data_IF_701323528970
#
_entry.id   IF_701323528970
#
_cell.length_a   1.000
_cell.length_b   1.000
_cell.length_c   1.000
_cell.angle_alpha   90.00
_cell.angle_beta   90.00
_cell.angle_gamma   90.00
#
_symmetry.space_group_name_H-M   'P 1'
#
loop_
_entity.id
_entity.type
_entity.pdbx_description
1 polymer ?
#
# COMPACT_ATOMS: atom_id res chain seq x y z
N UNK A 1 -66.08 -4.75 63.68
CA UNK A 1 -67.20 -4.02 63.11
C UNK A 1 -66.71 -2.55 63.49
N UNK A 2 -66.87 -1.69 62.67
CA UNK A 2 -67.84 -1.34 61.88
C UNK A 2 -67.42 -0.86 60.26
N UNK A 3 -67.63 -0.58 59.20
CA UNK A 3 -68.79 -0.18 58.29
C UNK A 3 -68.42 1.48 58.06
N UNK A 4 -68.28 2.23 57.06
CA UNK A 4 -68.94 2.25 55.74
C UNK A 4 -68.20 3.16 54.28
N UNK A 5 -68.30 3.20 53.33
CA UNK A 5 -68.79 4.23 51.98
C UNK A 5 -68.29 3.77 50.87
N UNK A 6 -68.59 3.72 49.87
CA UNK A 6 -69.08 4.36 48.08
C UNK A 6 -67.53 4.64 48.08
N UNK A 7 -67.39 5.21 46.43
CA UNK A 7 -67.94 4.09 45.04
C UNK A 7 -67.55 4.32 44.06
N UNK A 8 -67.45 3.86 42.72
CA UNK A 8 -66.46 3.70 41.63
C UNK A 8 -66.32 4.78 40.57
N UNK A 9 -65.22 4.56 39.94
CA UNK A 9 -65.18 5.72 39.00
C UNK A 9 -63.56 5.67 37.85
N UNK A 10 -63.18 4.56 37.40
CA UNK A 10 -61.84 4.53 36.43
C UNK A 10 -62.18 3.31 35.94
N UNK A 11 -63.02 1.85 35.53
CA UNK A 11 -62.94 0.94 34.91
C UNK A 11 -63.95 1.09 33.43
N UNK A 12 -64.70 2.38 33.03
CA UNK A 12 -65.30 2.47 32.08
C UNK A 12 -64.08 3.03 30.91
N UNK A 13 -63.58 3.67 31.19
CA UNK A 13 -62.00 4.82 30.11
C UNK A 13 -61.48 3.78 29.65
N UNK A 14 -61.30 2.28 29.91
CA UNK A 14 -60.22 1.30 29.09
C UNK A 14 -60.75 0.93 27.95
N UNK A 15 -62.12 0.34 27.88
CA UNK A 15 -62.95 -0.22 27.04
C UNK A 15 -63.40 0.59 26.09
N UNK A 16 -63.79 1.83 26.01
CA UNK A 16 -64.09 2.95 24.70
C UNK A 16 -62.91 3.70 23.93
N UNK A 17 -61.82 3.28 24.43
CA UNK A 17 -60.32 3.70 23.14
C UNK A 17 -59.98 2.55 22.57
N UNK A 18 -60.15 1.31 23.18
CA UNK A 18 -60.13 0.35 22.02
C UNK A 18 -61.05 -0.05 21.06
N UNK A 19 -62.67 0.64 20.98
CA UNK A 19 -63.37 0.85 20.06
C UNK A 19 -63.29 1.65 18.69
N UNK A 20 -62.87 2.74 19.29
CA UNK A 20 -62.52 3.91 18.24
C UNK A 20 -61.39 3.70 17.67
N UNK A 21 -60.29 3.00 18.16
CA UNK A 21 -58.93 2.90 17.52
C UNK A 21 -59.80 1.35 15.87
N UNK A 22 -60.75 0.65 16.19
CA UNK A 22 -60.51 -0.23 14.62
C UNK A 22 -61.61 0.20 13.66
N UNK A 23 -62.59 1.32 14.24
CA UNK A 23 -63.35 2.00 13.28
C UNK A 23 -62.99 2.37 12.27
N UNK A 24 -61.44 3.25 12.51
CA UNK A 24 -60.85 4.08 11.40
C UNK A 24 -60.52 3.22 10.34
N UNK A 25 -60.14 1.58 10.59
CA UNK A 25 -59.51 0.84 9.71
C UNK A 25 -59.60 0.01 8.62
N UNK A 26 -61.41 0.33 8.91
CA UNK A 26 -62.02 -0.44 7.48
C UNK A 26 -63.06 0.31 6.42
N UNK A 27 -62.83 1.60 6.61
CA UNK A 27 -63.36 2.56 5.69
C UNK A 27 -62.65 3.44 4.58
N UNK A 28 -61.39 2.57 4.84
CA UNK A 28 -60.41 2.95 3.11
C UNK A 28 -59.81 1.72 2.38
N UNK A 29 -60.99 0.91 2.33
CA UNK A 29 -60.46 -0.39 1.21
C UNK A 29 -61.74 -0.83 0.36
N UNK A 30 -62.56 0.36 0.12
CA UNK A 30 -63.62 0.38 -1.15
C UNK A 30 -63.32 1.80 -1.71
N UNK A 31 -62.22 2.02 -2.53
CA UNK A 31 -62.24 3.29 -3.30
C UNK A 31 -61.13 2.67 -4.83
N UNK A 32 -62.71 2.11 -6.13
CA UNK A 32 -61.90 2.21 -7.57
C UNK A 32 -60.64 1.97 -7.55
N UNK A 33 -60.19 0.95 -8.20
CA UNK A 33 -59.57 0.08 -9.19
C UNK A 33 -59.58 1.13 -10.62
N UNK A 34 -58.95 1.94 -10.72
CA UNK A 34 -57.90 2.60 -11.88
C UNK A 34 -56.93 1.76 -12.17
N UNK A 35 -56.47 1.03 -13.32
CA UNK A 35 -55.47 0.26 -13.94
C UNK A 35 -54.33 1.56 -14.07
N UNK A 36 -53.39 1.27 -13.16
CA UNK A 36 -51.79 1.56 -13.30
C UNK A 36 -51.13 1.07 -14.40
N UNK A 37 -50.21 1.82 -15.39
CA UNK A 37 -49.50 1.39 -16.58
C UNK A 37 -48.51 0.01 -16.23
N UNK A 38 -48.37 -0.94 -16.86
CA UNK A 38 -47.50 -2.00 -16.66
C UNK A 38 -46.35 -1.35 -16.81
N UNK A 39 -45.80 -1.65 -15.42
CA UNK A 39 -44.42 -1.25 -14.99
C UNK A 39 -43.82 -2.56 -15.51
N UNK A 40 -43.42 -3.21 -16.45
CA UNK A 40 -42.23 -3.85 -16.85
C UNK A 40 -41.41 -4.82 -15.65
N UNK A 41 -42.19 -5.83 -15.30
CA UNK A 41 -40.93 -6.57 -14.29
C UNK A 41 -39.86 -6.96 -14.95
N UNK A 42 -38.70 -5.89 -14.92
CA UNK A 42 -37.21 -6.28 -14.79
C UNK A 42 -37.18 -7.71 -13.85
N UNK A 43 -37.01 -8.68 -14.58
CA UNK A 43 -36.90 -10.43 -13.55
C UNK A 43 -35.72 -9.98 -12.26
N UNK A 44 -36.19 -10.42 -11.19
CA UNK A 44 -34.84 -10.01 -9.84
C UNK A 44 -33.70 -11.26 -10.45
N UNK A 45 -32.86 -10.30 -10.70
CA UNK A 45 -31.45 -11.01 -11.08
C UNK A 45 -31.41 -11.75 -9.71
N UNK A 46 -30.56 -12.97 -9.39
CA UNK A 46 -30.73 -13.52 -7.79
C UNK A 46 -29.09 -12.97 -7.60
N UNK A 47 -28.78 -11.43 -7.08
CA UNK A 47 -27.40 -11.30 -7.05
C UNK A 47 -26.82 -12.31 -5.88
N UNK A 48 -25.99 -12.98 -6.56
CA UNK A 48 -25.18 -13.59 -5.09
C UNK A 48 -24.54 -12.91 -3.91
N UNK A 49 -24.15 -13.39 -3.30
CA UNK A 49 -23.44 -12.45 -2.44
C UNK A 49 -21.99 -11.47 -2.83
N UNK A 50 -21.54 -12.38 -4.05
CA UNK A 50 -20.67 -11.84 -4.51
C UNK A 50 -20.58 -10.43 -5.15
N UNK A 51 -21.63 -10.37 -5.84
CA UNK A 51 -22.11 -9.54 -6.85
C UNK A 51 -21.83 -7.71 -6.32
N UNK A 52 -22.07 -8.17 -4.93
CA UNK A 52 -22.15 -6.87 -4.05
C UNK A 52 -20.87 -6.11 -4.26
N UNK A 53 -19.42 -7.10 -4.19
CA UNK A 53 -18.34 -6.70 -4.25
C UNK A 53 -17.54 -6.50 -5.39
N UNK A 54 -17.85 -7.55 -6.62
CA UNK A 54 -17.30 -7.45 -8.24
C UNK A 54 -18.01 -6.78 -8.74
N UNK A 55 -17.34 -6.09 -9.78
CA UNK A 55 -18.15 -5.32 -10.63
C UNK A 55 -17.57 -6.12 -11.97
N UNK A 56 -18.10 -7.38 -12.80
CA UNK A 56 -17.81 -8.66 -13.14
C UNK A 56 -17.91 -8.03 -15.00
N UNK A 57 -18.87 -7.18 -15.43
CA UNK A 57 -18.52 -6.05 -16.02
C UNK A 57 -17.11 -5.86 -16.39
N UNK A 58 -16.36 -4.77 -15.94
CA UNK A 58 -15.05 -4.23 -16.11
C UNK A 58 -14.34 -5.45 -15.26
N UNK A 59 -14.56 -6.36 -14.29
CA UNK A 59 -13.49 -7.44 -14.30
C UNK A 59 -13.18 -7.79 -15.53
N UNK A 60 -14.14 -8.58 -16.05
CA UNK A 60 -14.14 -9.11 -17.72
C UNK A 60 -12.75 -8.25 -18.65
N UNK A 61 -12.36 -7.19 -18.28
CA UNK A 61 -11.78 -6.32 -19.23
C UNK A 61 -9.94 -6.67 -18.58
N UNK A 62 -9.57 -6.49 -17.37
CA UNK A 62 -8.07 -7.02 -16.99
C UNK A 62 -8.07 -8.29 -17.28
N UNK A 63 -9.25 -9.64 -17.29
CA UNK A 63 -9.00 -10.70 -17.62
C UNK A 63 -9.02 -11.58 -18.81
N UNK A 64 -9.50 -10.41 -20.14
CA UNK A 64 -9.44 -10.89 -21.08
C UNK A 64 -8.20 -10.66 -21.86
N UNK A 65 -7.22 -9.11 -21.43
CA UNK A 65 -6.12 -9.11 -21.24
C UNK A 65 -5.30 -9.72 -20.90
N UNK A 66 -5.19 -9.93 -19.80
CA UNK A 66 -4.53 -11.35 -19.21
C UNK A 66 -3.85 -12.13 -20.45
N UNK A 67 -5.24 -12.76 -20.66
CA UNK A 67 -5.28 -14.02 -22.10
C UNK A 67 -4.51 -13.68 -23.08
N UNK A 68 -4.77 -12.87 -23.80
CA UNK A 68 -4.71 -11.98 -24.91
C UNK A 68 -2.95 -12.07 -24.88
N UNK A 69 -2.38 -11.25 -23.47
CA UNK A 69 -0.81 -11.27 -23.50
C UNK A 69 -0.53 -12.60 -23.44
N UNK A 70 -0.86 -13.13 -22.78
CA UNK A 70 -0.20 -14.53 -22.30
C UNK A 70 -0.30 -15.31 -24.04
N UNK A 71 -1.69 -15.30 -24.87
CA UNK A 71 -1.61 -15.82 -26.45
C UNK A 71 -1.01 -14.98 -27.64
N UNK A 72 -0.74 -13.86 -27.12
CA UNK A 72 0.06 -12.85 -28.09
C UNK A 72 1.47 -13.86 -28.94
N UNK A 73 1.91 -13.42 -29.72
CA UNK A 73 3.12 -14.09 -30.36
C UNK A 73 4.39 -13.15 -29.61
N UNK A 74 5.10 -13.64 -29.39
CA UNK A 74 6.49 -13.58 -28.54
C UNK A 74 7.54 -12.13 -29.46
N UNK A 75 6.96 -10.91 -29.07
CA UNK A 75 7.96 -9.65 -29.97
C UNK A 75 9.42 -10.06 -30.22
N UNK A 76 10.22 -9.59 -30.50
CA UNK A 76 11.80 -9.57 -30.44
C UNK A 76 12.11 -8.90 -29.26
N UNK A 77 11.67 -7.81 -28.78
CA UNK A 77 12.03 -6.90 -27.53
C UNK A 77 11.74 -8.21 -25.70
N UNK A 78 10.69 -8.91 -26.03
CA UNK A 78 10.35 -10.03 -24.85
C UNK A 78 11.57 -10.94 -25.54
N UNK A 79 11.74 -11.17 -26.38
CA UNK A 79 13.12 -12.67 -26.37
C UNK A 79 14.76 -11.86 -25.99
N UNK A 80 14.27 -10.59 -26.34
CA UNK A 80 16.09 -10.22 -26.11
C UNK A 80 16.00 -10.08 -24.77
N UNK A 81 14.81 -9.53 -23.84
CA UNK A 81 14.91 -9.56 -22.49
C UNK A 81 15.13 -10.52 -21.70
N UNK A 82 14.02 -11.27 -21.96
CA UNK A 82 13.34 -13.04 -21.49
C UNK A 82 14.77 -13.99 -21.51
N UNK A 83 16.02 -13.85 -23.08
CA UNK A 83 17.12 -14.05 -23.17
C UNK A 83 18.19 -13.50 -22.03
N UNK A 84 18.48 -12.51 -21.92
CA UNK A 84 19.15 -11.62 -21.20
C UNK A 84 18.94 -12.10 -19.61
N UNK A 85 17.70 -11.97 -19.07
CA UNK A 85 17.75 -12.37 -17.98
C UNK A 85 18.06 -13.98 -17.52
N UNK A 86 17.75 -14.71 -17.94
CA UNK A 86 17.82 -16.76 -17.91
C UNK A 86 19.32 -16.91 -18.64
N UNK A 87 19.61 -16.52 -19.42
CA UNK A 87 21.08 -16.96 -20.04
C UNK A 87 22.04 -16.01 -19.69
N UNK A 88 21.98 -14.53 -19.58
CA UNK A 88 23.06 -13.17 -18.81
C UNK A 88 23.84 -13.73 -18.28
N UNK A 89 23.38 -14.91 -16.65
CA UNK A 89 24.24 -15.24 -15.65
C UNK A 89 25.59 -16.31 -16.15
N UNK A 90 24.71 -17.22 -17.23
CA UNK A 90 25.83 -18.09 -17.46
C UNK A 90 26.83 -17.49 -18.66
N UNK A 91 26.05 -17.00 -19.72
CA UNK A 91 27.12 -16.18 -20.27
C UNK A 91 28.92 -15.36 -19.99
N UNK A 92 27.84 -14.68 -18.91
CA UNK A 92 28.78 -13.69 -18.19
C UNK A 92 29.73 -14.50 -17.47
N UNK A 93 29.40 -15.85 -16.59
CA UNK A 93 30.00 -16.29 -16.27
C UNK A 93 31.26 -17.01 -16.82
N UNK A 94 30.67 -17.42 -17.97
CA UNK A 94 31.70 -18.48 -19.18
C UNK A 94 32.27 -17.53 -20.06
N UNK A 95 32.34 -16.32 -19.71
CA UNK A 95 33.28 -14.74 -20.52
C UNK A 95 33.94 -14.78 -19.17
N UNK A 96 33.83 -14.15 -17.61
CA UNK A 96 35.09 -14.21 -17.01
C UNK A 96 35.77 -15.13 -17.23
N UNK A 97 35.11 -16.70 -16.85
CA UNK A 97 36.07 -17.60 -16.96
C UNK A 97 36.97 -17.92 -17.68
N UNK A 98 36.66 -17.59 -19.22
CA UNK A 98 37.80 -17.54 -20.10
C UNK A 98 38.41 -16.42 -20.03
N UNK A 99 38.37 -15.06 -19.45
CA UNK A 99 39.62 -13.70 -19.77
C UNK A 99 40.12 -14.31 -18.66
N UNK A 100 39.50 -14.69 -17.50
CA UNK A 100 40.52 -14.82 -16.09
C UNK A 100 41.13 -15.51 -16.12
N UNK A 101 40.98 -17.25 -16.14
CA UNK A 101 41.29 -18.13 -16.14
C UNK A 101 41.52 -18.94 -17.07
N UNK A 102 41.13 -18.75 -18.59
CA UNK A 102 41.45 -19.55 -19.71
C UNK A 102 40.33 -20.92 -19.90
N UNK A 103 39.90 -20.88 -19.13
CA UNK A 103 38.94 -22.59 -19.10
C UNK A 103 37.51 -22.28 -18.87
N UNK A 104 36.85 -23.55 -18.81
CA UNK A 104 35.39 -23.54 -19.19
C UNK A 104 34.86 -23.34 -17.70
N UNK A 105 33.57 -22.92 -17.13
CA UNK A 105 32.91 -22.88 -15.85
C UNK A 105 32.84 -24.18 -15.43
N UNK A 106 32.85 -25.32 -16.14
CA UNK A 106 32.93 -26.55 -15.76
C UNK A 106 34.26 -27.17 -14.65
N UNK A 107 35.14 -26.24 -15.51
CA UNK A 107 36.73 -26.79 -14.93
C UNK A 107 37.29 -25.91 -14.01
N UNK A 108 36.19 -25.04 -13.62
CA UNK A 108 37.09 -23.83 -12.61
C UNK A 108 37.58 -24.67 -11.29
N UNK A 109 38.03 -24.49 -10.51
CA UNK A 109 38.47 -24.51 -9.21
C UNK A 109 37.32 -23.87 -8.31
N UNK A 110 36.80 -24.02 -7.13
CA UNK A 110 35.82 -23.42 -6.49
C UNK A 110 35.89 -22.25 -6.00
N UNK A 111 37.20 -22.00 -5.83
CA UNK A 111 37.70 -20.40 -5.49
C UNK A 111 37.08 -19.22 -6.50
N UNK A 112 37.58 -20.16 -8.16
CA UNK A 112 37.56 -19.76 -9.40
C UNK A 112 36.34 -19.29 -9.62
N UNK A 113 35.37 -20.49 -9.44
CA UNK A 113 33.91 -20.06 -9.81
C UNK A 113 33.86 -19.42 -8.78
N UNK A 114 33.79 -19.50 -7.35
CA UNK A 114 33.43 -18.58 -6.46
C UNK A 114 33.66 -16.69 -7.13
N UNK A 115 34.74 -16.33 -7.27
CA UNK A 115 35.62 -15.02 -8.03
C UNK A 115 34.23 -14.76 -8.99
N UNK A 116 34.03 -15.63 -10.20
CA UNK A 116 33.27 -15.38 -11.03
C UNK A 116 31.61 -15.23 -10.80
N UNK A 117 31.62 -15.69 -10.17
CA UNK A 117 29.70 -15.44 -9.32
C UNK A 117 29.63 -14.32 -8.51
N UNK A 118 30.60 -14.00 -7.70
CA UNK A 118 30.34 -12.60 -6.85
C UNK A 118 30.77 -11.21 -7.63
N UNK A 119 31.93 -11.55 -9.40
CA UNK A 119 31.50 -10.29 -10.01
C UNK A 119 30.55 -10.38 -11.04
N UNK A 120 29.80 -11.95 -11.16
CA UNK A 120 28.74 -11.47 -11.98
C UNK A 120 27.56 -10.86 -11.35
N UNK A 121 27.21 -11.03 -10.02
CA UNK A 121 26.32 -10.60 -8.88
C UNK A 121 26.84 -9.07 -8.45
N UNK A 122 27.97 -8.71 -8.31
CA UNK A 122 28.32 -7.23 -8.26
C UNK A 122 27.70 -6.18 -9.79
N UNK A 123 28.23 -6.71 -10.77
CA UNK A 123 28.08 -6.58 -12.06
C UNK A 123 26.53 -6.35 -12.07
N UNK A 124 26.08 -7.20 -11.57
CA UNK A 124 24.10 -7.18 -11.69
C UNK A 124 23.40 -5.98 -11.13
N UNK A 125 24.32 -5.82 -9.67
CA UNK A 125 23.97 -4.79 -8.85
C UNK A 125 24.50 -3.39 -9.19
N UNK A 126 25.04 -3.42 -10.59
CA UNK A 126 26.00 -1.89 -10.73
C UNK A 126 27.08 -1.92 -9.80
N UNK A 127 27.59 -2.58 -9.43
CA UNK A 127 29.23 -2.41 -8.42
C UNK A 127 29.54 -2.65 -8.78
N UNK A 128 30.32 -1.54 -9.72
CA UNK A 128 31.24 -2.37 -10.49
C UNK A 128 33.13 -2.01 -10.05
N UNK A 129 33.00 -1.57 -8.69
CA UNK A 129 34.63 -1.43 -8.02
C UNK A 129 34.89 -2.38 -7.51
N UNK A 130 36.31 -2.47 -7.68
CA UNK A 130 36.68 -3.98 -7.03
C UNK A 130 37.06 -3.55 -5.66
N UNK A 131 36.74 -2.63 -4.77
CA UNK A 131 36.60 -2.24 -3.29
C UNK A 131 35.18 -3.19 -2.77
N UNK A 132 34.14 -3.17 -3.80
CA UNK A 132 32.76 -3.21 -3.44
C UNK A 132 33.32 -5.12 -3.55
N UNK A 133 33.45 -5.72 -4.33
CA UNK A 133 34.63 -7.26 -4.38
C UNK A 133 34.90 -7.33 -3.11
N UNK A 134 36.09 -6.64 -2.28
CA UNK A 134 37.17 -6.97 -1.41
C UNK A 134 35.76 -6.94 -0.30
N UNK A 135 35.00 -5.73 -0.36
CA UNK A 135 34.06 -5.70 1.21
C UNK A 135 33.00 -6.98 0.91
N UNK A 136 33.14 -7.88 -0.16
CA UNK A 136 31.81 -8.64 0.33
C UNK A 136 32.18 -9.83 1.15
N UNK A 137 31.05 -10.12 2.48
CA UNK A 137 31.19 -10.91 3.59
C UNK A 137 30.03 -12.24 3.70
N UNK A 138 30.65 -13.34 4.10
CA UNK A 138 29.81 -14.31 4.15
C UNK A 138 28.67 -13.99 4.37
N UNK A 139 27.77 -12.74 4.96
CA UNK A 139 26.07 -12.47 5.31
C UNK A 139 25.17 -12.13 3.98
N UNK A 140 26.94 -11.55 3.01
CA UNK A 140 26.36 -11.02 1.72
C UNK A 140 26.22 -12.37 0.66
N UNK A 141 27.07 -12.81 0.77
CA UNK A 141 27.03 -14.29 0.11
C UNK A 141 26.25 -15.09 0.16
N UNK A 142 25.94 -15.47 1.18
CA UNK A 142 24.36 -16.44 2.21
C UNK A 142 22.98 -15.63 1.49
N UNK A 143 23.24 -14.34 1.56
CA UNK A 143 21.81 -13.68 1.17
C UNK A 143 21.92 -14.15 -0.59
N UNK A 144 22.97 -13.68 -1.07
CA UNK A 144 22.94 -13.90 -2.39
C UNK A 144 23.11 -15.82 -3.18
N UNK A 145 22.50 -16.27 -2.40
CA UNK A 145 22.79 -17.75 -2.69
C UNK A 145 24.07 -18.19 -3.23
N UNK A 146 25.45 -17.42 -2.54
CA UNK A 146 26.17 -17.98 -3.49
C UNK A 146 27.25 -19.50 -2.82
N UNK A 147 27.44 -20.13 -2.91
CA UNK A 147 27.85 -21.01 -2.17
C UNK A 147 29.47 -20.38 -1.76
N UNK A 148 29.96 -20.90 -0.61
CA UNK A 148 31.20 -19.98 -0.31
C UNK A 148 31.89 -21.33 0.80
N UNK A 149 33.14 -21.36 1.24
CA UNK A 149 33.98 -21.57 2.15
C UNK A 149 34.82 -20.59 2.24
N UNK A 150 35.36 -20.35 3.65
CA UNK A 150 35.99 -18.87 3.98
C UNK A 150 37.41 -18.89 3.28
N UNK A 151 37.93 -20.17 3.42
CA UNK A 151 39.38 -20.26 2.65
C UNK A 151 39.39 -19.87 0.82
N UNK A 152 38.54 -20.15 0.27
CA UNK A 152 38.24 -19.74 -1.25
C UNK A 152 37.70 -18.35 -1.01
N UNK A 153 36.83 -18.31 -0.70
CA UNK A 153 36.86 -16.85 -0.45
C UNK A 153 38.10 -15.80 -0.52
N UNK A 154 38.93 -16.02 0.82
CA UNK A 154 40.23 -15.25 1.18
C UNK A 154 40.83 -15.41 -0.37
N UNK A 155 41.32 -16.60 -0.77
CA UNK A 155 41.85 -16.90 -1.84
C UNK A 155 41.54 -15.90 -3.54
N UNK A 156 40.01 -15.52 -3.50
CA UNK A 156 39.53 -15.02 -4.31
C UNK A 156 39.65 -13.75 -4.23
N UNK A 157 39.51 -12.89 -2.82
CA UNK A 157 39.65 -11.80 -2.32
C UNK A 157 41.21 -11.37 -2.74
N UNK A 158 42.39 -12.14 -2.31
CA UNK A 158 43.79 -11.98 -2.82
C UNK A 158 43.85 -11.83 -4.37
N UNK A 159 43.11 -12.57 -5.23
CA UNK A 159 43.36 -12.51 -6.55
C UNK A 159 42.77 -11.35 -6.82
N UNK A 160 41.33 -11.20 -6.84
CA UNK A 160 41.13 -9.63 -7.32
C UNK A 160 41.69 -8.78 -6.54
N UNK A 161 42.20 -8.59 -5.43
CA UNK A 161 43.58 -7.56 -4.91
C UNK A 161 44.23 -7.44 -5.59
N UNK A 162 44.65 -8.43 -6.12
CA UNK A 162 45.98 -8.33 -7.05
C UNK A 162 45.50 -7.93 -8.38
N UNK A 163 44.61 -7.29 -9.13
CA UNK A 163 43.98 -7.14 -10.34
C UNK A 163 44.00 -5.10 -10.39
N UNK A 164 44.62 -4.42 -10.96
CA UNK A 164 44.11 -3.05 -11.15
C UNK A 164 42.71 -2.37 -10.98
N UNK A 165 42.56 -1.56 -10.32
CA UNK A 165 40.88 -0.74 -10.34
C UNK A 165 40.83 -0.73 -11.87
N UNK A 166 40.97 0.15 -12.44
CA UNK A 166 40.57 -0.07 -14.29
C UNK A 166 40.44 -0.80 -14.65
N UNK A 167 41.19 -1.99 -14.86
CA UNK A 167 41.12 -3.00 -15.22
C UNK A 167 40.30 -4.29 -14.58
N UNK A 168 40.00 -4.30 -13.50
CA UNK A 168 38.76 -5.30 -13.05
C UNK A 168 37.69 -3.89 -13.84
N UNK A 169 37.40 -2.95 -13.33
CA UNK A 169 35.94 -2.24 -13.81
C UNK A 169 36.18 -2.66 -15.63
N UNK A 170 37.13 -2.36 -16.37
CA UNK A 170 36.98 -2.27 -17.99
C UNK A 170 36.54 -4.25 -18.10
N UNK A 171 37.29 -5.11 -17.14
CA UNK A 171 36.43 -6.46 -17.65
C UNK A 171 35.12 -6.64 -17.21
N UNK A 172 34.17 -6.06 -16.02
CA UNK A 172 33.27 -5.92 -15.65
C UNK A 172 32.15 -5.36 -16.82
N UNK A 173 32.97 -4.33 -17.28
CA UNK A 173 32.29 -3.38 -18.67
C UNK A 173 31.90 -4.38 -19.60
N UNK A 174 33.34 -4.65 -20.25
CA UNK A 174 32.75 -6.07 -21.19
C UNK A 174 31.97 -7.03 -21.05
N UNK A 175 32.31 -7.54 -19.81
CA UNK A 175 30.62 -8.64 -19.64
C UNK A 175 29.53 -8.22 -19.28
N UNK A 176 29.49 -7.28 -18.86
CA UNK A 176 28.12 -6.37 -18.80
C UNK A 176 27.08 -6.62 -20.26
N UNK A 177 28.72 -6.15 -21.71
CA UNK A 177 28.23 -5.77 -23.36
C UNK A 177 28.21 -7.18 -23.55
N UNK A 178 28.96 -8.42 -23.45
CA UNK A 178 28.21 -9.85 -23.12
C UNK A 178 26.85 -10.13 -22.97
N UNK A 179 26.29 -9.69 -21.89
CA UNK A 179 25.25 -9.57 -21.24
C UNK A 179 23.95 -9.12 -22.14
N UNK A 180 24.07 -7.78 -22.32
CA UNK A 180 23.07 -6.54 -22.41
C UNK A 180 22.87 -6.73 -24.50
N UNK A 181 24.21 -7.07 -24.55
CA UNK A 181 24.41 -6.66 -26.67
C UNK A 181 24.69 -7.73 -27.44
N UNK A 182 25.68 -8.47 -27.01
CA UNK A 182 26.40 -9.90 -27.82
C UNK A 182 24.85 -10.89 -27.63
N UNK A 183 24.21 -10.97 -26.31
CA UNK A 183 23.41 -12.21 -26.47
C UNK A 183 22.30 -12.09 -27.04
N UNK A 184 22.01 -12.76 -28.31
CA UNK A 184 21.10 -12.84 -29.12
C UNK A 184 20.10 -14.32 -28.87
N UNK A 185 19.47 -14.39 -28.74
CA UNK A 185 18.11 -15.68 -28.89
C UNK A 185 18.23 -16.47 -30.41
N UNK A 186 18.68 -15.90 -31.02
CA UNK A 186 19.28 -16.34 -32.97
C UNK A 186 20.36 -17.57 -32.55
N UNK A 187 21.15 -16.84 -31.85
CA UNK A 187 22.37 -17.72 -31.59
C UNK A 187 22.87 -18.78 -30.57
N UNK A 188 21.56 -19.19 -29.76
CA UNK A 188 21.72 -20.11 -28.95
C UNK A 188 21.56 -21.34 -29.60
N UNK A 189 22.19 -22.60 -28.08
CA UNK A 189 22.46 -23.95 -28.86
C UNK A 189 21.34 -24.36 -28.17
N UNK A 190 20.61 -25.36 -29.13
CA UNK A 190 19.50 -26.01 -28.23
C UNK A 190 19.20 -26.36 -27.63
N UNK A 191 20.53 -26.56 -26.06
CA UNK A 191 19.88 -26.77 -24.49
C UNK A 191 19.55 -25.35 -24.08
N UNK A 192 20.52 -24.70 -24.74
CA UNK A 192 20.55 -22.97 -24.08
C UNK A 192 19.17 -22.45 -24.52
N UNK A 193 18.36 -22.66 -25.78
CA UNK A 193 16.86 -22.36 -26.21
C UNK A 193 16.07 -22.51 -25.40
N UNK A 194 15.69 -23.65 -24.42
CA UNK A 194 14.78 -24.52 -23.46
C UNK A 194 14.54 -23.47 -22.15
N UNK A 195 15.92 -22.79 -21.58
CA UNK A 195 16.54 -21.85 -20.84
C UNK A 195 15.59 -20.32 -20.96
N UNK A 196 16.63 -20.46 -22.22
CA UNK A 196 15.81 -18.50 -23.29
C UNK A 196 14.01 -18.36 -23.06
N UNK A 197 13.55 -20.28 -23.60
CA UNK A 197 12.17 -19.81 -23.97
C UNK A 197 11.35 -19.70 -22.45
N UNK A 198 11.86 -20.00 -21.67
CA UNK A 198 11.04 -20.68 -19.89
C UNK A 198 11.53 -19.16 -19.27
N UNK A 199 12.53 -18.35 -19.58
CA UNK A 199 12.81 -16.90 -19.35
C UNK A 199 11.83 -15.83 -19.79
N UNK A 200 11.56 -15.82 -21.24
CA UNK A 200 10.60 -15.66 -22.36
C UNK A 200 9.47 -15.37 -21.70
N UNK A 201 8.83 -16.74 -21.16
CA UNK A 201 7.82 -17.11 -20.46
C UNK A 201 7.44 -16.40 -19.25
N UNK A 202 8.37 -16.55 -18.55
CA UNK A 202 8.20 -15.91 -17.19
C UNK A 202 8.03 -14.33 -17.31
N UNK A 203 8.56 -13.46 -18.35
CA UNK A 203 8.09 -12.44 -18.84
C UNK A 203 6.81 -12.15 -18.82
N UNK A 204 6.59 -12.60 -19.92
CA UNK A 204 5.44 -12.29 -20.28
C UNK A 204 4.34 -12.61 -19.44
N UNK A 205 4.64 -13.66 -18.73
CA UNK A 205 3.18 -14.02 -17.58
C UNK A 205 3.51 -12.28 -16.64
N UNK A 206 4.73 -11.95 -15.91
CA UNK A 206 5.14 -11.08 -15.31
C UNK A 206 4.25 -9.33 -16.24
N UNK A 207 4.35 -9.23 -17.74
CA UNK A 207 3.82 -8.59 -18.19
C UNK A 207 2.13 -8.37 -18.16
N UNK A 208 1.90 -9.45 -18.43
CA UNK A 208 0.45 -9.90 -18.40
C UNK A 208 -0.15 -9.51 -17.29
N UNK A 209 0.26 -10.04 -16.05
CA UNK A 209 -0.09 -9.92 -14.35
C UNK A 209 0.25 -8.24 -13.95
N UNK A 210 1.16 -8.00 -14.52
CA UNK A 210 1.49 -6.22 -13.91
C UNK A 210 0.11 -5.29 -14.74
N UNK A 211 -0.64 -5.62 -15.89
CA UNK A 211 -0.92 -5.06 -17.01
C UNK A 211 -2.65 -5.61 -15.98
N UNK A 212 -2.66 -6.77 -15.98
CA UNK A 212 -4.06 -7.27 -14.96
C UNK A 212 -3.83 -6.46 -13.27
N UNK A 213 -3.11 -6.44 -12.97
CA UNK A 213 -2.94 -5.94 -11.43
C UNK A 213 -3.22 -4.42 -11.45
N UNK A 214 -2.73 -3.51 -12.58
CA UNK A 214 -2.67 -1.91 -13.00
C UNK A 214 -4.16 -1.85 -13.21
N UNK A 215 -4.91 -2.21 -14.22
CA UNK A 215 -5.82 -2.54 -14.54
C UNK A 215 -7.29 -2.53 -13.14
N UNK A 216 -7.32 -3.55 -12.80
CA UNK A 216 -7.80 -4.14 -11.37
C UNK A 216 -7.86 -2.72 -10.28
N UNK A 217 -6.77 -2.40 -10.30
CA UNK A 217 -6.52 -1.23 -8.91
C UNK A 217 -7.05 -0.03 -9.52
N UNK A 218 -7.08 0.67 -11.04
CA UNK A 218 -7.30 1.95 -11.34
C UNK A 218 -8.62 1.66 -11.68
N UNK A 219 -9.41 0.65 -11.92
CA UNK A 219 -11.02 0.16 -12.52
C UNK A 219 -11.57 0.07 -10.76
N UNK A 220 -11.00 -0.49 -9.37
CA UNK A 220 -11.15 -1.11 -8.58
C UNK A 220 -12.80 -2.32 -9.16
N UNK A 221 -12.36 -2.72 -9.85
CA UNK A 221 -13.35 -3.92 -10.11
C UNK A 221 -13.80 -5.25 -9.75
N UNK A 222 -12.61 -5.37 -8.70
CA UNK A 222 -12.85 -6.04 -7.45
C UNK A 222 -12.12 -5.42 -6.23
N UNK A 223 -12.14 -6.37 -5.08
CA UNK A 223 -11.35 -5.71 -3.70
C UNK A 223 -9.87 -6.20 -3.61
N UNK A 224 -9.17 -4.95 -3.49
CA UNK A 224 -7.65 -5.16 -3.41
C UNK A 224 -7.69 -6.26 -2.82
N UNK A 225 -7.78 -7.58 -1.60
CA UNK A 225 -7.51 -8.69 -1.21
C UNK A 225 -7.72 -9.04 -2.12
N UNK A 226 -8.52 -9.71 -2.83
CA UNK A 226 -8.80 -10.45 -4.24
C UNK A 226 -7.72 -10.40 -5.39
N UNK A 227 -7.71 -9.39 -5.87
CA UNK A 227 -6.37 -8.63 -6.48
C UNK A 227 -5.28 -9.44 -5.96
N UNK A 228 -4.45 -8.77 -4.91
CA UNK A 228 -3.49 -9.69 -4.08
C UNK A 228 -3.82 -11.17 -4.20
N UNK A 229 -4.58 -11.82 -4.19
CA UNK A 229 -5.12 -13.45 -4.48
C UNK A 229 -4.92 -13.73 -5.53
N UNK A 230 -5.44 -13.38 -6.46
CA UNK A 230 -5.48 -13.28 -7.67
C UNK A 230 -4.02 -13.60 -8.28
N UNK A 231 -3.03 -12.63 -8.27
CA UNK A 231 -1.89 -12.47 -8.02
C UNK A 231 -0.94 -13.87 -7.59
N UNK A 232 -1.37 -14.10 -6.79
CA UNK A 232 -0.95 -15.46 -6.01
C UNK A 232 -1.04 -16.64 -6.61
N UNK A 233 -2.47 -17.04 -7.00
CA UNK A 233 -2.96 -17.74 -8.14
C UNK A 233 -2.54 -17.78 -9.58
N UNK A 234 -2.16 -16.93 -10.27
CA UNK A 234 -1.46 -16.59 -11.76
C UNK A 234 -0.05 -16.62 -11.17
N UNK A 235 0.89 -16.67 -10.35
CA UNK A 235 2.68 -17.02 -10.15
C UNK A 235 2.51 -18.31 -10.22
N UNK A 236 1.51 -19.39 -9.25
CA UNK A 236 1.50 -20.64 -9.24
C UNK A 236 1.01 -21.71 -10.51
N UNK A 237 -0.27 -21.23 -10.87
CA UNK A 237 -0.91 -22.19 -11.94
C UNK A 237 0.33 -21.61 -13.84
N UNK A 238 0.95 -20.80 -13.40
CA UNK A 238 1.39 -20.52 -14.52
C UNK A 238 3.40 -21.10 -14.45
N UNK A 239 3.32 -21.51 -13.23
CA UNK A 239 4.72 -22.30 -12.97
C UNK A 239 5.85 -21.42 -12.66
N UNK A 240 5.83 -20.77 -12.49
CA UNK A 240 6.98 -19.33 -12.16
C UNK A 240 7.79 -19.55 -10.83
N UNK A 241 6.34 -19.69 -10.14
CA UNK A 241 6.75 -19.89 -8.03
C UNK A 241 6.10 -21.32 -7.66
N UNK A 242 7.00 -21.54 -6.72
CA UNK A 242 6.35 -23.36 -6.23
C UNK A 242 5.13 -22.62 -5.19
N UNK A 243 4.20 -23.95 -4.68
CA UNK A 243 3.16 -23.21 -4.02
C UNK A 243 3.94 -22.98 -2.53
N UNK A 244 4.94 -23.45 -2.35
CA UNK A 244 5.99 -22.84 -0.74
C UNK A 244 6.26 -21.72 -1.14
N UNK A 245 7.40 -21.50 -2.14
CA UNK A 245 7.49 -19.84 -2.38
C UNK A 245 6.49 -18.97 -2.50
N UNK A 246 5.43 -19.21 -3.17
CA UNK A 246 4.39 -18.43 -2.81
C UNK A 246 3.23 -18.04 -1.82
N UNK A 247 3.30 -18.89 -0.78
CA UNK A 247 2.92 -18.96 0.51
C UNK A 247 3.90 -17.93 1.17
N UNK A 248 5.29 -18.93 1.01
CA UNK A 248 6.33 -17.84 1.69
C UNK A 248 6.32 -16.27 1.29
N UNK A 249 6.56 -15.83 0.12
CA UNK A 249 6.40 -14.11 -0.24
C UNK A 249 4.31 -13.38 0.34
N UNK A 250 3.74 -14.58 0.85
CA UNK A 250 2.80 -13.77 1.73
C UNK A 250 2.98 -13.56 3.22
N UNK A 251 4.08 -14.30 3.77
CA UNK A 251 4.31 -14.17 4.94
C UNK A 251 6.35 -13.35 5.18
N UNK A 252 6.36 -12.13 4.51
CA UNK A 252 7.26 -11.49 4.66
C UNK A 252 7.59 -10.92 6.15
N UNK A 253 8.27 -10.68 6.37
CA UNK A 253 8.43 -9.34 7.85
C UNK A 253 7.48 -8.03 7.73
N UNK A 254 7.18 -7.38 6.71
CA UNK A 254 6.95 -6.40 6.53
C UNK A 254 5.32 -6.35 6.53
N UNK A 255 4.71 -7.66 6.34
CA UNK A 255 3.11 -7.94 6.36
C UNK A 255 3.49 -8.46 7.90
N UNK A 256 4.04 -9.14 8.45
CA UNK A 256 3.80 -9.12 10.46
C UNK A 256 4.52 -7.55 10.82
N UNK A 257 5.01 -6.87 10.84
CA UNK A 257 4.95 -5.60 10.93
C UNK A 257 3.97 -4.73 10.80
N UNK A 258 3.28 -4.89 9.54
CA UNK A 258 2.03 -4.13 9.37
C UNK A 258 0.64 -4.28 9.84
N UNK A 259 1.03 -5.80 10.43
CA UNK A 259 -0.07 -6.14 11.17
C UNK A 259 0.04 -6.06 12.65
N UNK A 260 1.02 -5.97 13.06
CA UNK A 260 1.57 -5.75 14.40
C UNK A 260 1.31 -4.10 14.48
N UNK A 261 2.13 -3.29 14.01
CA UNK A 261 1.16 -1.76 13.72
C UNK A 261 0.01 -1.70 13.93
N UNK A 262 -0.90 -1.89 13.21
CA UNK A 262 -2.29 -2.13 12.98
C UNK A 262 -2.89 -2.30 14.35
N UNK A 263 -2.62 -3.57 14.74
CA UNK A 263 -3.13 -4.38 16.14
C UNK A 263 -3.01 -3.25 17.46
N UNK A 264 -1.73 -2.85 17.32
CA UNK A 264 -1.13 -1.72 18.17
C UNK A 264 -2.29 -0.32 18.31
N UNK A 265 -2.02 0.08 17.08
CA UNK A 265 -2.96 1.64 16.39
C UNK A 265 -5.06 1.09 16.86
N UNK A 266 -4.84 0.20 16.63
CA UNK A 266 -6.44 -0.62 17.44
C UNK A 266 -6.44 -0.45 18.87
N UNK A 267 -5.34 -1.74 19.15
CA UNK A 267 -5.13 -1.21 20.75
C UNK A 267 -5.41 0.06 21.40
N UNK A 268 -4.39 0.70 21.16
CA UNK A 268 -4.60 2.45 21.65
C UNK A 268 -5.66 3.20 21.00
N UNK A 269 -6.11 3.45 20.13
CA UNK A 269 -7.86 3.61 19.97
C UNK A 269 -8.75 3.04 20.89
N UNK A 270 -9.03 1.62 21.21
CA UNK A 270 -9.77 1.29 21.72
C UNK A 270 -9.49 1.43 23.49
N UNK A 271 -8.26 2.12 23.66
CA UNK A 271 -8.32 2.11 25.43
C UNK A 271 -8.67 3.80 25.39
N UNK A 272 -8.94 4.65 24.26
CA UNK A 272 -9.15 5.65 24.66
C UNK A 272 -7.95 6.81 24.69
N UNK A 273 -6.83 6.19 24.64
CA UNK A 273 -5.65 7.16 25.15
C UNK A 273 -5.55 8.01 24.09
N UNK A 274 -5.64 7.49 22.61
CA UNK A 274 -5.84 8.73 21.23
C UNK A 274 -6.60 10.04 21.72
N UNK A 275 -7.85 9.65 22.23
CA UNK A 275 -8.56 10.56 22.49
C UNK A 275 -8.08 11.76 23.55
N UNK A 276 -7.56 10.70 24.77
CA UNK A 276 -7.17 11.68 26.19
C UNK A 276 -5.91 12.56 25.29
N UNK A 277 -5.00 12.09 24.52
CA UNK A 277 -3.92 12.71 24.60
C UNK A 277 -4.64 13.57 23.60
N UNK A 278 -5.35 13.84 22.12
CA UNK A 278 -5.69 14.65 21.42
C UNK A 278 -6.33 15.76 22.42
N UNK A 279 -7.41 15.49 22.99
CA UNK A 279 -8.37 16.30 23.59
C UNK A 279 -7.09 17.41 24.66
N UNK A 280 -6.41 16.52 25.43
CA UNK A 280 -5.68 17.44 26.33
C UNK A 280 -4.65 18.20 25.54
N UNK A 281 -4.07 18.15 24.01
CA UNK A 281 -3.32 18.83 23.55
C UNK A 281 -4.43 20.28 22.93
N UNK A 282 -5.66 20.04 22.39
CA UNK A 282 -6.55 20.93 21.95
C UNK A 282 -6.63 22.13 22.99
N UNK A 283 -7.57 21.21 24.11
CA UNK A 283 -7.57 21.97 25.37
C UNK A 283 -6.29 23.11 25.36
N UNK A 284 -4.98 22.33 25.75
CA UNK A 284 -3.96 23.03 25.89
C UNK A 284 -4.23 24.14 25.15
N UNK A 285 -4.46 24.30 23.49
CA UNK A 285 -3.66 25.30 22.28
C UNK A 285 -4.93 25.95 21.71
N UNK A 286 -5.95 25.46 22.01
CA UNK A 286 -7.36 26.09 21.61
C UNK A 286 -7.25 27.88 21.71
N UNK A 287 -6.64 28.91 20.79
CA UNK A 287 -7.25 30.13 20.67
C UNK A 287 -8.30 30.12 19.66
N UNK A 288 -9.33 31.48 20.08
CA UNK A 288 -10.26 31.50 19.17
C UNK A 288 -10.13 32.35 17.99
N UNK A 289 -9.54 31.37 17.28
CA UNK A 289 -9.47 31.97 16.14
C UNK A 289 -9.72 30.93 15.16
N UNK A 290 -9.92 31.16 13.89
CA UNK A 290 -10.22 30.06 12.66
C UNK A 290 -8.62 29.57 12.09
N UNK A 291 -7.94 30.63 12.19
CA UNK A 291 -6.21 30.12 11.79
C UNK A 291 -5.67 29.46 12.80
N UNK A 292 -5.49 29.91 13.95
CA UNK A 292 -5.13 29.14 14.93
C UNK A 292 -5.92 27.85 15.14
N UNK A 293 -6.72 27.35 15.00
CA UNK A 293 -8.00 26.00 15.37
C UNK A 293 -6.98 25.32 14.24
N UNK A 294 -7.27 25.90 13.00
CA UNK A 294 -7.09 25.14 12.20
C UNK A 294 -4.91 24.75 11.78
N UNK A 295 -4.38 25.76 12.56
CA UNK A 295 -2.84 24.96 12.43
C UNK A 295 -2.42 24.26 13.50
N UNK A 296 -3.49 24.54 14.61
CA UNK A 296 -3.54 23.77 16.48
C UNK A 296 -3.68 21.98 15.79
N UNK A 297 -5.23 21.81 14.58
CA UNK A 297 -5.47 20.71 14.13
C UNK A 297 -4.66 19.87 13.49
N UNK A 298 -3.54 20.87 12.50
CA UNK A 298 -2.32 20.32 11.49
C UNK A 298 -0.97 19.81 12.91
N UNK A 299 -0.84 20.53 13.72
CA UNK A 299 0.16 20.72 14.66
C UNK A 299 -0.35 19.34 15.61
N UNK A 300 -1.34 19.23 15.84
CA UNK A 300 -1.55 17.58 16.61
C UNK A 300 -1.92 16.75 15.81
N UNK A 301 -3.03 17.06 14.88
CA UNK A 301 -3.17 15.64 13.85
C UNK A 301 -1.80 15.13 13.23
N UNK A 302 -1.01 16.02 12.43
CA UNK A 302 0.06 15.82 11.25
C UNK A 302 0.93 14.57 11.97
N UNK A 303 1.45 14.79 13.18
CA UNK A 303 2.52 14.44 13.82
C UNK A 303 1.94 12.82 14.72
N UNK A 304 0.40 12.98 15.08
CA UNK A 304 -0.22 12.08 15.68
C UNK A 304 -0.32 10.91 14.55
N UNK A 305 -0.67 11.20 13.29
CA UNK A 305 -0.96 10.14 11.86
C UNK A 305 0.24 9.48 11.69
N UNK A 306 1.71 9.94 12.12
CA UNK A 306 2.96 8.73 11.87
C UNK A 306 2.69 7.53 12.70
N UNK A 307 1.87 7.56 13.20
CA UNK A 307 1.83 6.12 14.66
C UNK A 307 -0.06 5.75 14.37
N UNK A 308 -0.94 6.33 14.15
CA UNK A 308 -2.15 6.66 14.77
C UNK A 308 -2.72 6.39 13.43
N UNK A 309 -3.56 5.42 12.54
CA UNK A 309 -4.27 5.24 11.23
C UNK A 309 -5.00 6.47 11.13
N UNK A 310 -4.77 6.84 10.04
CA UNK A 310 -4.97 8.67 9.44
C UNK A 310 -6.60 8.32 9.48
N UNK A 311 -7.50 7.16 9.39
CA UNK A 311 -8.84 6.95 9.36
C UNK A 311 -9.06 7.27 10.44
N UNK A 312 -8.63 6.65 11.46
CA UNK A 312 -8.79 6.73 13.35
C UNK A 312 -8.75 7.93 13.57
N UNK A 313 -7.63 8.77 13.18
CA UNK A 313 -7.65 10.59 13.51
C UNK A 313 -8.79 11.04 12.83
N UNK A 314 -9.39 10.75 11.28
CA UNK A 314 -10.19 11.78 10.53
C UNK A 314 -11.35 11.46 11.17
N UNK A 315 -11.74 10.48 11.82
CA UNK A 315 -13.00 9.67 12.87
C UNK A 315 -13.38 10.74 14.41
N UNK A 316 -12.01 10.76 14.87
CA UNK A 316 -12.00 11.20 16.14
C UNK A 316 -12.31 12.52 15.83
N UNK A 317 -11.31 13.89 14.82
CA UNK A 317 -11.23 15.23 14.77
C UNK A 317 -12.82 15.50 13.64
N UNK A 318 -13.40 15.20 12.61
CA UNK A 318 -14.19 14.94 12.11
C UNK A 318 -15.40 15.70 13.01
N UNK A 319 -15.96 15.01 13.81
CA UNK A 319 -17.17 15.58 14.76
C UNK A 319 -16.71 17.35 15.44
N UNK A 320 -15.57 17.49 15.87
CA UNK A 320 -14.30 18.76 16.49
C UNK A 320 -14.90 19.52 15.63
N UNK A 321 -14.68 19.31 14.17
CA UNK A 321 -15.10 20.09 12.96
C UNK A 321 -16.10 20.68 12.77
N UNK A 322 -16.99 19.67 13.11
CA UNK A 322 -18.17 19.78 12.50
C UNK A 322 -19.15 20.62 13.90
N UNK A 323 -18.52 20.29 15.32
CA UNK A 323 -19.32 21.01 16.17
C UNK A 323 -18.60 22.20 15.92
N UNK A 324 -17.56 22.53 16.03
CA UNK A 324 -16.48 24.17 15.62
C UNK A 324 -17.90 25.35 14.46
N UNK A 325 -18.48 23.83 13.28
CA UNK A 325 -18.66 24.48 12.40
C UNK A 325 -20.43 24.78 13.08
N UNK A 326 -20.97 23.94 13.77
CA UNK A 326 -22.59 24.25 14.07
C UNK A 326 -22.23 25.36 15.17
N UNK A 327 -21.07 25.63 16.16
CA UNK A 327 -21.25 26.52 17.31
C UNK A 327 -21.13 28.16 16.36
N UNK A 328 -20.74 28.36 15.20
CA UNK A 328 -19.88 29.22 14.80
C UNK A 328 -21.07 29.86 13.51
N UNK A 329 -21.61 30.85 13.38
CA UNK A 329 -22.43 31.67 12.71
C UNK A 329 -22.12 32.80 12.11
N UNK A 330 -22.36 33.14 10.68
CA UNK A 330 -22.25 34.52 9.93
C UNK A 330 -22.97 35.13 10.90
N UNK A 331 -22.38 36.86 10.71
CA UNK A 331 -23.40 38.25 11.66
C UNK A 331 -24.60 38.06 10.94
N UNK A 332 -25.14 37.88 9.80
CA UNK A 332 -26.36 37.84 9.52
C UNK A 332 -27.29 36.50 9.87
N UNK A 333 -26.38 35.57 10.72
CA UNK A 333 -27.15 34.03 11.11
C UNK A 333 -27.29 33.06 10.69
N UNK A 334 -26.95 33.10 9.23
CA UNK A 334 -26.11 32.45 7.88
C UNK A 334 -25.52 30.95 8.51
N UNK A 335 -25.20 30.23 7.81
CA UNK A 335 -24.14 29.42 8.20
C UNK A 335 -22.72 29.31 7.33
N UNK A 336 -21.84 29.92 7.32
CA UNK A 336 -20.94 29.49 6.63
C UNK A 336 -19.85 27.77 6.31
N UNK A 337 -20.39 28.00 4.59
CA UNK A 337 -20.22 27.04 4.28
C UNK A 337 -18.78 26.85 3.89
N UNK A 338 -17.94 27.88 3.84
CA UNK A 338 -16.17 27.93 3.58
C UNK A 338 -15.62 27.69 4.84
N UNK A 339 -16.26 28.24 5.93
CA UNK A 339 -15.69 27.94 7.21
C UNK A 339 -15.78 26.08 7.49
N UNK A 340 -16.94 25.41 7.10
CA UNK A 340 -17.19 23.95 7.22
C UNK A 340 -16.32 23.50 6.38
N UNK A 341 -15.82 23.64 5.26
CA UNK A 341 -14.71 23.29 4.04
C UNK A 341 -13.26 23.30 3.95
N UNK A 342 -13.13 24.35 4.99
CA UNK A 342 -11.75 24.51 5.65
C UNK A 342 -11.45 23.93 6.27
N UNK A 343 -12.36 23.30 7.88
CA UNK A 343 -12.05 22.76 8.75
C UNK A 343 -12.14 21.70 8.25
N UNK A 344 -13.24 20.70 7.65
CA UNK A 344 -12.88 19.01 7.38
C UNK A 344 -11.88 19.07 6.28
N UNK A 345 -11.23 20.08 5.26
CA UNK A 345 -10.14 19.66 4.59
C UNK A 345 -8.84 19.60 5.31
N UNK A 346 -9.49 20.46 6.34
CA UNK A 346 -7.95 20.56 7.66
C UNK A 346 -7.94 19.28 8.60
N UNK A 347 -8.71 19.08 8.38
CA UNK A 347 -9.01 17.47 9.14
C UNK A 347 -8.13 16.39 8.54
N UNK A 348 -8.64 16.22 6.91
CA UNK A 348 -8.35 15.18 6.16
C UNK A 348 -6.70 15.44 5.83
N UNK A 349 -6.09 17.08 5.88
CA UNK A 349 -4.81 16.70 5.27
C UNK A 349 -3.88 16.76 6.34
N UNK A 350 -4.69 16.91 7.61
CA UNK A 350 -3.92 16.78 8.48
C UNK A 350 -3.61 15.16 8.76
N UNK A 351 -4.44 14.77 8.86
CA UNK A 351 -4.31 13.03 8.90
C UNK A 351 -3.50 12.42 7.74
N UNK A 352 -3.45 13.09 6.34
CA UNK A 352 -2.81 12.06 5.35
C UNK A 352 -1.34 12.91 5.59
N UNK A 353 -0.28 14.02 6.08
CA UNK A 353 0.27 14.32 5.93
C UNK A 353 1.40 13.50 7.22
N UNK A 354 1.06 12.80 8.26
CA UNK A 354 1.36 12.55 9.35
C UNK A 354 1.56 11.35 8.79
N UNK A 355 1.55 10.25 7.73
CA UNK A 355 1.30 8.53 7.32
C UNK A 355 3.28 8.20 6.69
N UNK A 356 3.69 9.68 6.48
CA UNK A 356 5.33 9.41 5.54
C UNK A 356 6.19 9.71 7.13
N UNK A 357 5.67 10.12 8.40
CA UNK A 357 6.69 10.57 10.10
C UNK A 357 7.53 9.58 10.43
N UNK A 358 6.59 8.29 10.60
CA UNK A 358 7.06 6.62 10.43
C UNK A 358 7.21 5.68 9.73
N UNK A 359 7.61 4.49 9.93
CA UNK A 359 7.27 3.55 9.21
C UNK A 359 6.02 2.70 9.96
N UNK A 360 5.85 2.82 10.61
CA UNK A 360 4.04 2.43 11.34
C UNK A 360 3.39 3.54 10.71
N UNK A 361 3.22 4.39 10.06
CA UNK A 361 1.72 5.44 9.76
C UNK A 361 1.20 4.92 8.77
N UNK A 362 2.30 4.17 7.87
CA UNK A 362 1.48 3.81 6.50
C UNK A 362 2.68 2.33 5.58
N UNK A 363 1.44 1.54 5.49
CA UNK A 363 2.35 0.55 4.63
C UNK A 363 2.93 1.06 3.74
N UNK A 364 2.81 2.17 3.19
CA UNK A 364 4.13 2.24 1.22
C UNK A 364 5.57 2.34 2.11
N UNK A 365 5.57 2.83 3.93
CA UNK A 365 7.07 2.76 4.31
C UNK A 365 7.65 1.96 4.57
N UNK A 366 6.85 1.02 5.23
CA UNK A 366 7.37 -0.53 5.55
C UNK A 366 7.52 -1.22 4.10
N UNK A 367 6.86 -1.47 3.10
CA UNK A 367 7.07 -1.62 1.69
C UNK A 367 8.04 -0.82 0.98
N UNK A 368 8.45 0.20 1.47
CA UNK A 368 10.01 1.23 0.68
C UNK A 368 11.42 0.42 1.60
N UNK A 369 10.67 0.81 2.89
CA UNK A 369 12.53 -0.04 3.62
C UNK A 369 12.79 -1.44 2.90
N UNK A 370 11.35 -2.37 2.67
CA UNK A 370 12.00 -3.65 2.02
C UNK A 370 12.76 -3.67 0.92
N UNK A 371 12.31 -2.84 0.10
CA UNK A 371 12.61 -2.86 -1.09
C UNK A 371 13.94 -2.13 -1.17
N UNK A 372 14.34 -0.85 -0.12
CA UNK A 372 15.51 -0.37 0.02
C UNK A 372 16.82 -1.53 0.10
N UNK A 373 16.14 -2.44 0.97
CA UNK A 373 17.09 -3.34 1.87
C UNK A 373 16.82 -4.55 0.30
N UNK A 374 16.49 -5.01 -0.21
CA UNK A 374 16.12 -6.23 -1.04
C UNK A 374 16.56 -5.45 -2.44
N UNK A 375 16.40 -4.77 -3.23
CA UNK A 375 17.08 -4.24 -4.13
C UNK A 375 18.31 -3.55 -4.17
N UNK A 376 18.16 -2.47 -3.22
CA UNK A 376 19.46 -1.29 -3.18
C UNK A 376 20.85 -1.91 -2.13
N UNK A 377 20.41 -3.28 -1.15
CA UNK A 377 20.80 -3.58 0.09
C UNK A 377 21.17 -2.43 1.24
N UNK A 378 20.10 -1.24 1.19
CA UNK A 378 20.53 -0.07 2.34
C UNK A 378 19.21 -0.71 3.26
N UNK A 379 19.84 -1.14 3.97
CA UNK A 379 19.32 -1.33 5.54
C UNK A 379 18.46 0.22 6.56
N UNK A 380 17.62 0.22 6.36
CA UNK A 380 17.25 1.77 7.71
C UNK A 380 16.53 1.12 8.80
N UNK A 381 16.91 1.80 9.71
CA UNK A 381 16.17 1.22 10.87
C UNK A 381 15.09 2.04 11.24
N UNK A 382 14.05 1.74 11.60
CA UNK A 382 12.73 2.43 11.82
C UNK A 382 13.07 3.85 12.99
N UNK A 383 13.94 4.05 13.71
CA UNK A 383 14.91 5.47 14.48
C UNK A 383 14.97 6.32 12.75
N UNK A 384 16.16 5.72 11.99
CA UNK A 384 16.29 6.33 11.58
C UNK A 384 15.76 7.07 10.06
N UNK A 385 14.45 5.94 9.62
CA UNK A 385 13.53 6.31 9.02
C UNK A 385 12.36 7.46 9.80
N UNK A 386 12.16 7.42 11.17
CA UNK A 386 11.70 8.36 11.74
C UNK A 386 12.50 10.11 11.80
N UNK A 387 14.08 10.27 11.82
CA UNK A 387 15.04 10.90 11.75
C UNK A 387 14.74 11.73 9.74
N UNK A 388 14.41 10.56 9.14
CA UNK A 388 13.80 11.18 7.66
C UNK A 388 12.20 11.92 7.38
N UNK A 389 11.52 11.38 7.92
CA UNK A 389 10.36 11.21 7.29
C UNK A 389 9.16 12.76 8.78
N UNK A 390 9.92 12.90 10.01
CA UNK A 390 9.34 13.53 10.71
C UNK A 390 9.96 14.94 10.56
N UNK A 391 10.73 15.50 9.89
CA UNK A 391 11.56 16.86 9.48
C UNK A 391 10.22 17.45 8.78
N UNK A 392 9.97 16.51 7.56
CA UNK A 392 9.22 16.55 6.28
C UNK A 392 7.58 16.75 7.11
N UNK A 393 7.58 15.94 7.71
CA UNK A 393 6.17 16.18 8.33
C UNK A 393 5.90 17.94 8.48
N UNK A 394 6.82 18.08 9.98
CA UNK A 394 7.28 19.00 10.79
C UNK A 394 7.13 20.49 9.34
N UNK A 395 7.73 20.38 8.19
CA UNK A 395 7.34 21.09 7.59
C UNK A 395 6.39 21.23 6.37
N UNK A 396 5.81 20.16 6.35
CA UNK A 396 4.83 19.95 5.99
C UNK A 396 3.31 21.11 6.28
N UNK A 397 3.34 20.83 7.77
CA UNK A 397 2.48 21.48 8.69
C UNK A 397 2.26 22.85 8.15
N UNK A 398 3.06 23.83 8.35
CA UNK A 398 2.99 24.96 7.87
C UNK A 398 2.54 25.24 6.68
N UNK A 399 3.39 24.77 5.63
CA UNK A 399 2.92 24.35 4.38
C UNK A 399 1.83 24.50 3.59
N UNK A 400 0.57 23.05 4.42
CA UNK A 400 -0.69 22.89 4.20
C UNK A 400 -1.61 24.36 5.01
N UNK A 401 -1.31 24.09 6.17
CA UNK A 401 -1.60 25.57 6.78
C UNK A 401 -1.79 26.79 5.76
N UNK A 402 -0.74 26.98 5.43
CA UNK A 402 -1.14 28.38 4.40
C UNK A 402 -1.51 28.26 3.29
N UNK A 403 -1.69 27.09 2.26
CA UNK A 403 -2.49 26.50 1.38
C UNK A 403 -4.14 27.13 1.59
N UNK A 404 -4.32 26.00 2.63
CA UNK A 404 -5.86 26.00 3.42
C UNK A 404 -6.35 27.72 3.70
N UNK A 405 -5.36 28.42 4.02
CA UNK A 405 -6.09 30.08 4.08
C UNK A 405 -6.05 30.55 2.86
N UNK A 406 -4.81 29.85 2.10
CA UNK A 406 -4.70 31.33 0.87
C UNK A 406 -6.50 30.44 -0.35
N UNK A 407 -6.41 29.32 0.09
CA UNK A 407 -7.73 28.78 -1.12
C UNK A 407 -9.01 28.91 -0.25
N UNK A 408 -9.40 28.70 0.89
CA UNK A 408 -10.47 28.81 2.03
C UNK A 408 -10.28 30.43 2.85
N UNK A 409 -11.94 30.62 2.25
CA UNK A 409 -11.75 32.10 3.10
C UNK A 409 -12.50 32.61 3.23
N UNK A 410 -12.90 31.70 5.16
CA UNK A 410 -14.12 32.05 5.83
C UNK A 410 -14.81 33.62 6.30
N UNK A 411 -15.49 33.91 6.24
CA UNK A 411 -16.02 35.28 6.68
C UNK A 411 -15.79 34.96 8.48
N UNK A 412 -16.13 34.47 8.65
CA UNK A 412 -16.06 33.94 10.34
C UNK A 412 -14.76 34.05 10.58
N UNK A 413 -14.34 34.20 11.54
CA UNK A 413 -12.69 34.60 12.32
C UNK A 413 -12.92 34.17 13.24
N UNK A 414 -13.61 34.45 14.12
CA UNK A 414 -13.48 34.33 15.98
C UNK A 414 -14.56 32.97 16.20
N UNK A 415 -13.97 32.02 16.80
CA UNK A 415 -14.62 31.07 17.04
C UNK A 415 -15.00 30.98 18.67
N UNK A 416 -14.83 31.97 19.47
CA UNK A 416 -15.80 31.77 20.44
C UNK A 416 -16.44 31.42 21.15
N UNK A 417 -17.63 31.41 20.67
CA UNK A 417 -18.88 30.97 20.36
C UNK A 417 -18.82 29.88 20.34
N UNK A 418 -18.15 29.02 19.87
CA UNK A 418 -18.13 27.38 19.52
C UNK A 418 -17.31 26.89 20.47
N UNK A 419 -16.27 27.35 20.83
CA UNK A 419 -15.09 27.13 22.30
C UNK A 419 -16.22 27.10 23.89
N UNK A 420 -17.15 27.82 24.09
CA UNK A 420 -17.71 27.87 24.88
C UNK A 420 -18.65 26.53 25.31
N UNK A 421 -19.06 26.27 23.76
CA UNK A 421 -19.89 24.99 23.79
C UNK A 421 -19.39 23.64 23.76
N UNK A 422 -17.81 23.61 23.60
CA UNK A 422 -17.14 22.54 23.78
C UNK A 422 -16.41 22.12 25.44
N UNK A 423 -16.98 23.20 26.27
CA UNK A 423 -16.47 23.14 27.34
C UNK A 423 -17.84 22.64 28.49
N UNK A 424 -18.86 22.87 28.18
CA UNK A 424 -20.12 22.70 28.89
C UNK A 424 -20.25 21.31 28.09
#
# INVERSE_FOLDING_TARGET
MPFTRTRPALRRRQGQRRARGRAHTKSALHQESKPMPKQQKKADKHETGYDKYINWKIFVIPVTLFFAILLMPTGKAIRDVGTEYSMGPKTVIRFLAKELFDTKPSDLQQWQLLTVQVMEKNMRTAALDRDRFLNRDDKWLKRNKVAFDKKNLERAKEFVGGLGDKEYRSLLERAADERMIKLDYSDLKEDDIKTADDGIWKLKVALAMLVFTVLCFLTACIPLPAVAFCIGLIVVLTGIVSREEVAAMYWSDSVWFIMGSLMFATAFVKTGVDKRITMLLFKRLAVPSVGAITFIILLVVGPASSFISDHALAAIFLPVAIMLFQGSRKPDGTPDMELAKMLIITVGMAANIGGLGSPSGGARNVIMLTYLKDMFGIDISYVQWITYGMPFVLIMIPVTWIVIKLVFKPTVKDLTPSMELLKS
#
